data_IF_730407844586
#
_entry.id   IF_730407844586
#
_cell.length_a   1.000
_cell.length_b   1.000
_cell.length_c   1.000
_cell.angle_alpha   90.00
_cell.angle_beta   90.00
_cell.angle_gamma   90.00
#
_symmetry.space_group_name_H-M   'P 1'
#
loop_
_entity.id
_entity.type
_entity.pdbx_description
1 polymer ?
2 branched ?
3 branched ?
4 branched ?
5 non-polymer ?
6 non-polymer ?
7 water ?
#
# COMPACT_ATOMS: atom_id res chain seq x y z
N UNK A 1 8.04 2.08 8.34
CA UNK A 1 8.39 1.95 6.93
C UNK A 1 7.79 0.68 6.25
N UNK A 2 7.50 -0.34 7.06
CA UNK A 2 6.95 -1.64 6.64
C UNK A 2 5.52 -1.82 7.13
N UNK A 3 4.68 -2.35 6.23
CA UNK A 3 3.30 -2.71 6.59
C UNK A 3 3.33 -4.11 7.19
N UNK A 4 2.90 -4.28 8.42
CA UNK A 4 2.72 -5.60 9.02
C UNK A 4 1.20 -5.87 8.92
N UNK A 5 0.81 -6.96 8.24
CA UNK A 5 -0.58 -7.32 8.06
C UNK A 5 -0.80 -8.76 8.52
N UNK A 6 -1.96 -9.03 9.11
CA UNK A 6 -2.33 -10.33 9.62
C UNK A 6 -3.81 -10.64 9.37
N UNK A 7 -4.11 -11.92 9.40
CA UNK A 7 -5.45 -12.48 9.29
C UNK A 7 -6.02 -12.56 10.67
N UNK A 8 -7.36 -12.48 10.75
CA UNK A 8 -8.06 -12.62 12.03
C UNK A 8 -9.12 -13.70 11.85
N UNK A 9 -9.40 -14.47 12.90
CA UNK A 9 -10.40 -15.51 12.83
C UNK A 9 -11.80 -14.95 12.55
N UNK A 10 -12.59 -15.72 11.80
CA UNK A 10 -13.97 -15.42 11.44
C UNK A 10 -14.56 -16.66 10.82
N UNK A 11 -15.48 -17.31 11.56
CA UNK A 11 -16.20 -18.50 11.08
C UNK A 11 -17.04 -18.18 9.84
N UNK A 12 -17.43 -16.92 9.68
CA UNK A 12 -18.20 -16.48 8.51
C UNK A 12 -17.41 -16.29 7.23
N UNK A 13 -16.06 -16.38 7.30
CA UNK A 13 -15.22 -16.23 6.11
C UNK A 13 -14.56 -17.54 5.82
N UNK A 14 -14.86 -18.07 4.64
CA UNK A 14 -14.29 -19.32 4.15
C UNK A 14 -12.77 -19.14 3.97
N UNK A 15 -12.02 -20.19 4.26
CA UNK A 15 -10.58 -20.19 4.07
C UNK A 15 -9.86 -20.08 5.39
N UNK A 16 -8.71 -19.38 5.39
CA UNK A 16 -7.90 -19.22 6.61
C UNK A 16 -8.69 -18.69 7.82
N UNK A 17 -9.59 -17.68 7.61
CA UNK A 17 -10.39 -17.10 8.72
C UNK A 17 -11.23 -18.16 9.44
N UNK A 18 -11.86 -19.06 8.68
CA UNK A 18 -12.66 -20.15 9.23
C UNK A 18 -11.75 -21.18 9.90
N UNK A 19 -10.64 -21.55 9.23
CA UNK A 19 -9.68 -22.52 9.79
C UNK A 19 -9.13 -22.03 11.12
N UNK A 20 -8.82 -20.71 11.24
CA UNK A 20 -8.30 -20.12 12.49
C UNK A 20 -9.36 -20.21 13.59
N UNK A 21 -10.63 -19.89 13.24
CA UNK A 21 -11.75 -19.96 14.19
C UNK A 21 -11.83 -21.38 14.80
N UNK A 22 -11.82 -22.42 13.93
CA UNK A 22 -11.91 -23.84 14.30
C UNK A 22 -10.79 -24.30 15.21
N UNK A 23 -9.60 -23.70 15.07
CA UNK A 23 -8.42 -24.06 15.82
C UNK A 23 -8.14 -23.19 17.02
N UNK A 24 -9.01 -22.19 17.23
CA UNK A 24 -8.89 -21.26 18.35
C UNK A 24 -7.73 -20.29 18.19
N UNK A 25 -7.38 -19.96 16.92
CA UNK A 25 -6.30 -19.03 16.61
C UNK A 25 -6.97 -17.68 16.33
N UNK A 26 -6.47 -16.62 16.94
CA UNK A 26 -7.04 -15.28 16.77
C UNK A 26 -6.39 -14.47 15.68
N UNK A 27 -5.04 -14.44 15.65
CA UNK A 27 -4.26 -13.63 14.72
C UNK A 27 -3.18 -14.47 14.06
N UNK A 28 -3.13 -14.46 12.72
CA UNK A 28 -2.12 -15.18 11.99
C UNK A 28 -1.51 -14.24 11.02
N UNK A 29 -0.19 -14.01 11.19
CA UNK A 29 0.60 -13.13 10.32
C UNK A 29 0.42 -13.44 8.83
N UNK A 30 0.24 -12.40 8.04
CA UNK A 30 0.13 -12.52 6.61
C UNK A 30 1.50 -12.12 6.05
N UNK A 31 1.99 -10.95 6.43
CA UNK A 31 3.30 -10.53 5.98
C UNK A 31 3.81 -9.24 6.57
N UNK A 32 5.09 -8.95 6.30
CA UNK A 32 5.78 -7.72 6.70
C UNK A 32 6.26 -7.17 5.38
N UNK A 33 5.65 -6.06 4.98
CA UNK A 33 5.84 -5.54 3.66
C UNK A 33 6.54 -4.19 3.52
N UNK A 34 7.84 -4.20 3.16
CA UNK A 34 8.51 -2.95 2.80
C UNK A 34 7.90 -2.41 1.49
N UNK A 35 8.32 -1.23 1.05
CA UNK A 35 7.86 -0.59 -0.21
C UNK A 35 8.18 -1.47 -1.41
N UNK A 36 9.40 -2.02 -1.41
CA UNK A 36 9.90 -2.83 -2.49
C UNK A 36 9.32 -4.26 -2.46
N UNK A 37 8.78 -4.63 -3.62
CA UNK A 37 8.29 -5.96 -3.91
C UNK A 37 9.41 -6.58 -4.70
N UNK A 38 9.79 -7.81 -4.34
CA UNK A 38 10.87 -8.55 -5.01
C UNK A 38 10.42 -9.00 -6.38
N UNK A 39 11.31 -8.83 -7.38
CA UNK A 39 11.13 -9.26 -8.76
C UNK A 39 12.38 -10.02 -9.11
N UNK A 40 12.22 -11.04 -9.91
CA UNK A 40 13.36 -11.86 -10.27
C UNK A 40 13.59 -13.04 -9.35
N UNK A 41 14.77 -13.59 -9.45
CA UNK A 41 15.17 -14.81 -8.77
C UNK A 41 15.61 -14.58 -7.33
N UNK A 42 14.98 -15.27 -6.33
CA UNK A 42 15.46 -15.14 -4.94
C UNK A 42 16.90 -15.56 -4.78
N UNK A 43 17.61 -14.87 -3.90
CA UNK A 43 19.00 -15.12 -3.54
C UNK A 43 19.14 -16.46 -2.76
N UNK A 44 18.03 -16.95 -2.23
CA UNK A 44 17.96 -18.20 -1.46
C UNK A 44 16.56 -18.74 -1.56
N UNK A 45 16.45 -20.06 -1.73
CA UNK A 45 15.20 -20.79 -1.79
C UNK A 45 14.84 -21.25 -0.41
N UNK A 46 13.72 -20.72 0.13
CA UNK A 46 13.28 -21.03 1.49
C UNK A 46 12.88 -22.50 1.60
N UNK A 47 13.37 -23.19 2.66
CA UNK A 47 12.97 -24.60 2.83
C UNK A 47 11.78 -24.67 3.81
N UNK A 48 11.11 -25.81 3.87
CA UNK A 48 10.01 -26.07 4.82
C UNK A 48 10.47 -25.96 6.26
N UNK A 49 11.68 -26.45 6.56
CA UNK A 49 12.23 -26.37 7.90
C UNK A 49 12.42 -24.93 8.33
N UNK A 50 12.94 -24.08 7.44
CA UNK A 50 13.12 -22.66 7.74
C UNK A 50 11.75 -22.01 7.97
N UNK A 51 10.80 -22.28 7.08
CA UNK A 51 9.49 -21.63 7.13
C UNK A 51 8.62 -22.03 8.31
N UNK A 52 8.78 -23.29 8.78
CA UNK A 52 8.10 -23.79 9.97
C UNK A 52 8.65 -23.13 11.23
N UNK A 53 9.83 -22.46 11.15
CA UNK A 53 10.35 -21.73 12.30
C UNK A 53 9.55 -20.40 12.58
N UNK A 54 8.57 -20.03 11.72
CA UNK A 54 7.67 -18.89 11.98
C UNK A 54 6.49 -19.59 12.68
N UNK A 55 6.61 -19.75 14.00
CA UNK A 55 5.63 -20.50 14.82
C UNK A 55 4.33 -19.77 15.00
N UNK A 56 3.24 -20.44 14.66
CA UNK A 56 1.89 -19.90 14.79
C UNK A 56 1.37 -19.23 13.54
N UNK A 57 2.24 -18.99 12.54
CA UNK A 57 1.76 -18.40 11.29
C UNK A 57 1.13 -19.51 10.47
N UNK A 58 -0.14 -19.37 10.18
CA UNK A 58 -0.85 -20.38 9.40
C UNK A 58 -0.83 -20.00 7.93
N UNK A 59 -0.73 -21.01 7.10
CA UNK A 59 -0.74 -20.87 5.65
C UNK A 59 -2.18 -20.52 5.24
N UNK A 60 -2.37 -19.67 4.22
CA UNK A 60 -3.71 -19.31 3.71
C UNK A 60 -4.25 -20.40 2.77
N UNK A 61 -3.40 -21.37 2.40
CA UNK A 61 -3.76 -22.45 1.47
C UNK A 61 -4.42 -23.67 2.13
N UNK A 62 -5.53 -24.13 1.56
CA UNK A 62 -6.19 -25.36 2.02
C UNK A 62 -5.37 -26.59 1.60
N UNK A 63 -4.47 -26.41 0.60
CA UNK A 63 -3.62 -27.51 0.08
C UNK A 63 -2.65 -28.03 1.12
N UNK A 64 -2.43 -27.28 2.21
CA UNK A 64 -1.56 -27.75 3.30
C UNK A 64 -2.42 -27.86 4.57
N UNK A 65 -3.75 -27.74 4.42
CA UNK A 65 -4.73 -27.67 5.51
C UNK A 65 -4.42 -26.48 6.43
N UNK A 66 -4.08 -25.33 5.81
CA UNK A 66 -3.76 -24.08 6.52
C UNK A 66 -2.63 -24.24 7.53
N UNK A 67 -1.54 -24.88 7.12
CA UNK A 67 -0.41 -25.09 8.04
C UNK A 67 0.82 -24.32 7.56
N UNK A 68 1.62 -24.95 6.68
CA UNK A 68 2.85 -24.43 6.10
C UNK A 68 3.06 -25.24 4.81
N UNK A 69 3.66 -24.66 3.76
CA UNK A 69 4.41 -23.42 3.73
C UNK A 69 4.07 -22.53 2.55
N UNK A 70 2.95 -22.72 1.91
CA UNK A 70 2.73 -21.93 0.69
C UNK A 70 2.78 -20.40 0.87
N UNK A 71 2.02 -19.86 1.84
CA UNK A 71 2.02 -18.44 2.15
C UNK A 71 3.39 -17.98 2.66
N UNK A 72 3.98 -18.74 3.57
CA UNK A 72 5.29 -18.44 4.16
C UNK A 72 6.34 -18.28 3.02
N UNK A 73 6.35 -19.19 2.03
CA UNK A 73 7.34 -19.16 0.92
C UNK A 73 7.04 -18.00 -0.01
N UNK A 74 5.76 -17.81 -0.31
CA UNK A 74 5.28 -16.72 -1.12
C UNK A 74 5.74 -15.38 -0.50
N UNK A 75 5.67 -15.25 0.83
CA UNK A 75 6.12 -14.04 1.55
C UNK A 75 7.60 -13.80 1.40
N UNK A 76 8.40 -14.87 1.57
CA UNK A 76 9.84 -14.76 1.41
C UNK A 76 10.17 -14.36 -0.05
N UNK A 77 9.52 -15.04 -1.00
CA UNK A 77 9.78 -14.81 -2.42
C UNK A 77 9.40 -13.42 -2.91
N UNK A 78 8.30 -12.88 -2.43
CA UNK A 78 7.76 -11.60 -2.90
C UNK A 78 8.17 -10.39 -2.08
N UNK A 79 8.43 -10.57 -0.78
CA UNK A 79 8.76 -9.45 0.09
C UNK A 79 10.02 -9.61 0.93
N UNK A 80 10.55 -10.83 0.99
CA UNK A 80 11.66 -11.15 1.89
C UNK A 80 13.06 -10.99 1.34
N UNK A 81 13.45 -11.86 0.40
CA UNK A 81 14.84 -11.92 -0.05
C UNK A 81 15.51 -10.62 -0.46
N UNK A 82 14.80 -9.78 -1.24
CA UNK A 82 15.32 -8.53 -1.79
C UNK A 82 15.46 -7.43 -0.75
N UNK A 83 14.82 -7.60 0.40
CA UNK A 83 14.78 -6.60 1.45
C UNK A 83 15.63 -6.94 2.65
N UNK A 84 15.61 -8.20 3.07
CA UNK A 84 16.35 -8.70 4.22
C UNK A 84 17.67 -9.36 3.84
N UNK A 85 17.84 -9.80 2.55
CA UNK A 85 19.07 -10.42 2.01
C UNK A 85 19.36 -11.81 2.48
N UNK A 86 19.03 -12.13 3.73
CA UNK A 86 19.32 -13.43 4.32
C UNK A 86 18.06 -13.87 5.04
N UNK A 87 17.70 -15.15 4.89
CA UNK A 87 16.49 -15.70 5.48
C UNK A 87 16.45 -15.66 7.02
N UNK A 88 17.61 -15.87 7.67
CA UNK A 88 17.71 -15.87 9.12
C UNK A 88 17.10 -14.60 9.78
N UNK A 89 17.55 -13.37 9.50
CA UNK A 89 16.92 -12.22 10.18
C UNK A 89 15.44 -12.05 9.83
N UNK A 90 15.01 -12.47 8.59
CA UNK A 90 13.60 -12.40 8.18
C UNK A 90 12.77 -13.42 8.98
N UNK A 91 13.27 -14.67 9.12
CA UNK A 91 12.57 -15.68 9.92
C UNK A 91 12.38 -15.17 11.34
N UNK A 92 13.44 -14.59 11.94
CA UNK A 92 13.40 -14.12 13.33
C UNK A 92 12.41 -12.98 13.52
N UNK A 93 12.37 -12.03 12.57
CA UNK A 93 11.41 -10.92 12.62
C UNK A 93 9.96 -11.42 12.43
N UNK A 94 9.74 -12.29 11.47
CA UNK A 94 8.41 -12.85 11.22
C UNK A 94 7.94 -13.61 12.44
N UNK A 95 8.81 -14.46 13.00
CA UNK A 95 8.49 -15.30 14.16
C UNK A 95 8.16 -14.47 15.42
N UNK A 96 8.94 -13.41 15.68
CA UNK A 96 8.74 -12.52 16.80
C UNK A 96 7.43 -11.67 16.61
N UNK A 97 7.12 -11.30 15.35
CA UNK A 97 5.91 -10.58 14.99
C UNK A 97 4.75 -11.50 15.27
N UNK A 98 4.82 -12.77 14.84
CA UNK A 98 3.76 -13.73 15.10
C UNK A 98 3.59 -13.99 16.62
N UNK A 99 4.71 -14.15 17.36
CA UNK A 99 4.70 -14.38 18.83
C UNK A 99 3.94 -13.23 19.49
N UNK A 100 4.24 -11.97 19.11
CA UNK A 100 3.52 -10.80 19.65
C UNK A 100 2.03 -10.87 19.29
N UNK A 101 1.71 -11.19 18.01
CA UNK A 101 0.31 -11.35 17.57
C UNK A 101 -0.41 -12.43 18.33
N UNK A 102 0.27 -13.53 18.67
CA UNK A 102 -0.31 -14.63 19.44
C UNK A 102 -0.63 -14.19 20.90
N UNK A 103 0.24 -13.32 21.52
CA UNK A 103 0.08 -12.74 22.87
C UNK A 103 -1.26 -12.01 23.08
N UNK A 104 -1.79 -11.38 22.03
CA UNK A 104 -3.09 -10.70 22.07
C UNK A 104 -3.27 -9.64 20.99
N UNK A 105 -4.19 -8.67 21.22
CA UNK A 105 -4.38 -7.55 20.30
C UNK A 105 -3.16 -6.60 20.39
N UNK A 106 -2.54 -6.26 19.23
CA UNK A 106 -1.32 -5.45 19.27
C UNK A 106 -1.51 -3.94 19.41
N UNK A 107 -0.37 -3.26 19.65
CA UNK A 107 -0.19 -1.82 19.77
C UNK A 107 -1.10 -1.04 18.82
N UNK A 108 -0.93 -1.30 17.55
CA UNK A 108 -1.69 -0.70 16.49
C UNK A 108 -2.33 -1.86 15.74
N UNK A 109 -3.68 -1.89 15.73
CA UNK A 109 -4.47 -2.87 15.00
C UNK A 109 -5.60 -2.17 14.23
N UNK A 110 -5.37 -1.88 12.94
CA UNK A 110 -6.34 -1.23 12.09
C UNK A 110 -6.93 -2.21 11.09
N UNK A 111 -8.26 -2.18 10.96
CA UNK A 111 -9.01 -3.05 10.04
C UNK A 111 -8.56 -2.80 8.59
N UNK A 112 -8.52 -3.85 7.78
CA UNK A 112 -8.17 -3.72 6.36
C UNK A 112 -9.40 -4.17 5.58
N UNK A 113 -9.88 -5.35 5.92
CA UNK A 113 -11.02 -5.95 5.28
C UNK A 113 -11.96 -6.43 6.39
N UNK A 114 -13.28 -6.31 6.14
CA UNK A 114 -14.30 -6.77 7.06
C UNK A 114 -15.24 -7.69 6.32
N UNK A 115 -16.03 -8.42 7.10
CA UNK A 115 -17.19 -9.14 6.65
C UNK A 115 -18.28 -8.54 7.57
N UNK A 116 -19.16 -7.70 7.00
CA UNK A 116 -20.25 -7.15 7.80
C UNK A 116 -21.20 -8.30 8.17
N UNK A 117 -21.39 -8.54 9.46
CA UNK A 117 -22.24 -9.61 9.97
C UNK A 117 -23.62 -9.03 10.35
N UNK A 118 -24.65 -9.34 9.55
CA UNK A 118 -26.04 -8.88 9.74
C UNK A 118 -26.58 -9.26 11.12
N UNK A 119 -26.40 -10.53 11.53
CA UNK A 119 -26.89 -11.00 12.83
C UNK A 119 -26.44 -10.18 14.02
N UNK A 120 -25.11 -9.98 14.17
CA UNK A 120 -24.51 -9.23 15.28
C UNK A 120 -24.44 -7.72 15.03
N UNK A 121 -24.78 -7.27 13.81
CA UNK A 121 -24.68 -5.86 13.38
C UNK A 121 -23.21 -5.31 13.55
N UNK A 122 -22.23 -6.21 13.34
CA UNK A 122 -20.80 -5.91 13.50
C UNK A 122 -20.00 -6.07 12.24
N UNK A 123 -18.96 -5.26 12.13
CA UNK A 123 -17.97 -5.34 11.05
C UNK A 123 -16.92 -6.31 11.58
N UNK A 124 -17.00 -7.60 11.18
CA UNK A 124 -16.03 -8.63 11.63
C UNK A 124 -14.76 -8.46 10.80
N UNK A 125 -13.67 -8.10 11.47
CA UNK A 125 -12.37 -7.83 10.82
C UNK A 125 -11.70 -9.14 10.45
N UNK A 126 -11.43 -9.32 9.16
CA UNK A 126 -10.81 -10.54 8.63
C UNK A 126 -9.31 -10.37 8.43
N UNK A 127 -8.88 -9.13 8.16
CA UNK A 127 -7.49 -8.75 8.00
C UNK A 127 -7.29 -7.39 8.62
N UNK A 128 -6.17 -7.25 9.36
CA UNK A 128 -5.80 -5.99 10.00
C UNK A 128 -4.33 -5.72 9.75
N UNK A 129 -3.91 -4.48 9.92
CA UNK A 129 -2.53 -4.02 9.78
C UNK A 129 -2.17 -3.05 10.88
N UNK A 130 -0.90 -2.69 10.96
CA UNK A 130 -0.45 -1.83 12.04
C UNK A 130 -0.50 -0.33 11.70
N UNK A 131 -1.18 0.05 10.62
CA UNK A 131 -1.37 1.43 10.24
C UNK A 131 -2.75 1.61 9.57
N UNK A 132 -3.40 2.81 9.67
CA UNK A 132 -4.70 2.98 9.02
C UNK A 132 -4.61 2.90 7.51
N UNK A 133 -5.67 2.38 6.90
CA UNK A 133 -5.76 2.18 5.46
C UNK A 133 -7.25 2.26 5.06
N UNK A 134 -7.61 2.66 3.80
CA UNK A 134 -9.02 2.63 3.40
C UNK A 134 -9.55 1.21 3.55
N UNK A 135 -10.80 1.09 4.00
CA UNK A 135 -11.45 -0.15 4.31
C UNK A 135 -12.12 -0.79 3.15
N UNK A 136 -12.33 -2.10 3.23
CA UNK A 136 -12.97 -2.92 2.21
C UNK A 136 -13.94 -3.86 2.94
N UNK A 137 -15.21 -3.86 2.52
CA UNK A 137 -16.27 -4.69 3.10
C UNK A 137 -16.79 -4.25 4.46
N UNK A 138 -16.34 -3.08 4.96
CA UNK A 138 -16.72 -2.55 6.27
C UNK A 138 -17.92 -1.59 6.14
N UNK A 139 -19.04 -1.89 6.83
CA UNK A 139 -20.28 -1.09 6.81
C UNK A 139 -20.12 0.18 7.65
N UNK A 140 -20.43 1.34 7.06
CA UNK A 140 -20.31 2.65 7.72
C UNK A 140 -21.13 2.74 9.02
N UNK A 141 -20.54 3.36 10.04
CA UNK A 141 -21.18 3.52 11.34
C UNK A 141 -21.30 2.28 12.22
N UNK A 142 -20.88 1.10 11.74
CA UNK A 142 -20.99 -0.09 12.59
C UNK A 142 -19.72 -0.24 13.43
N UNK A 143 -19.84 -0.95 14.57
CA UNK A 143 -18.70 -1.24 15.42
C UNK A 143 -17.87 -2.36 14.76
N UNK A 144 -16.59 -2.47 15.14
CA UNK A 144 -15.65 -3.45 14.60
C UNK A 144 -15.34 -4.55 15.59
N UNK A 145 -15.24 -5.78 15.09
CA UNK A 145 -14.91 -6.94 15.90
C UNK A 145 -13.57 -7.54 15.42
N UNK A 146 -12.52 -7.42 16.24
CA UNK A 146 -11.18 -7.94 15.93
C UNK A 146 -11.02 -9.22 16.71
N UNK A 147 -11.24 -10.40 16.07
CA UNK A 147 -11.18 -11.72 16.75
C UNK A 147 -11.93 -11.68 18.12
N UNK A 148 -13.19 -11.23 18.07
CA UNK A 148 -14.06 -11.14 19.24
C UNK A 148 -13.99 -9.87 20.07
N UNK A 149 -12.97 -9.02 19.86
CA UNK A 149 -12.80 -7.79 20.61
C UNK A 149 -13.55 -6.67 19.90
N UNK A 150 -14.51 -6.05 20.61
CA UNK A 150 -15.36 -4.98 20.11
C UNK A 150 -14.72 -3.64 20.25
N UNK A 151 -14.62 -2.92 19.13
CA UNK A 151 -13.97 -1.61 19.00
C UNK A 151 -14.96 -0.66 18.29
N UNK A 152 -14.90 0.62 18.65
CA UNK A 152 -15.74 1.70 18.13
C UNK A 152 -15.42 2.01 16.67
N UNK A 153 -14.15 2.17 16.36
CA UNK A 153 -13.73 2.52 15.01
C UNK A 153 -12.82 1.50 14.36
N UNK A 154 -12.29 1.83 13.17
CA UNK A 154 -11.43 0.86 12.46
C UNK A 154 -10.07 0.53 13.11
N UNK A 155 -9.59 1.31 14.11
CA UNK A 155 -8.32 1.06 14.79
C UNK A 155 -8.46 0.70 16.28
N UNK A 156 -7.89 -0.48 16.68
CA UNK A 156 -7.89 -1.20 17.99
C UNK A 156 -6.60 -1.10 18.86
N UNK A 157 -6.79 -0.70 20.16
CA UNK A 157 -5.70 -0.51 21.13
C UNK A 157 -5.98 -1.11 22.53
N UNK B 1 16.16 2.49 -7.77
CA UNK B 1 16.34 2.94 -6.38
C UNK B 1 15.32 4.02 -5.95
N UNK B 2 15.14 5.06 -6.78
CA UNK B 2 14.17 6.12 -6.48
C UNK B 2 12.80 5.70 -6.89
N UNK B 3 11.84 5.96 -6.03
CA UNK B 3 10.45 5.69 -6.34
C UNK B 3 9.88 6.91 -7.07
N UNK B 4 9.34 6.70 -8.28
CA UNK B 4 8.62 7.75 -9.00
C UNK B 4 7.15 7.43 -8.83
N UNK B 5 6.37 8.37 -8.24
CA UNK B 5 4.94 8.17 -7.98
C UNK B 5 4.14 9.34 -8.50
N UNK B 6 2.94 9.07 -8.97
CA UNK B 6 2.06 10.07 -9.53
C UNK B 6 0.61 9.81 -9.18
N UNK B 7 -0.20 10.88 -9.24
CA UNK B 7 -1.64 10.88 -9.09
C UNK B 7 -2.30 10.52 -10.42
N UNK B 8 -3.51 9.93 -10.38
CA UNK B 8 -4.30 9.61 -11.56
C UNK B 8 -5.65 10.19 -11.33
N UNK B 9 -6.31 10.61 -12.39
CA UNK B 9 -7.66 11.19 -12.28
C UNK B 9 -8.69 10.19 -11.76
N UNK B 10 -9.65 10.72 -10.98
CA UNK B 10 -10.74 9.95 -10.41
C UNK B 10 -11.75 10.95 -9.86
N UNK B 11 -12.92 11.05 -10.53
CA UNK B 11 -14.01 11.92 -10.11
C UNK B 11 -14.54 11.51 -8.73
N UNK B 12 -14.37 10.24 -8.36
CA UNK B 12 -14.81 9.74 -7.06
C UNK B 12 -13.91 10.08 -5.89
N UNK B 13 -12.72 10.69 -6.15
CA UNK B 13 -11.80 11.08 -5.07
C UNK B 13 -11.70 12.57 -5.05
N UNK B 14 -12.14 13.16 -3.94
CA UNK B 14 -12.10 14.60 -3.73
C UNK B 14 -10.61 15.05 -3.67
N UNK B 15 -10.35 16.22 -4.20
CA UNK B 15 -9.02 16.82 -4.19
C UNK B 15 -8.42 16.77 -5.57
N UNK B 16 -7.10 16.57 -5.64
CA UNK B 16 -6.38 16.54 -6.93
C UNK B 16 -6.98 15.54 -7.95
N UNK B 17 -7.39 14.32 -7.51
CA UNK B 17 -7.96 13.31 -8.43
C UNK B 17 -9.19 13.82 -9.15
N UNK B 18 -10.08 14.52 -8.43
CA UNK B 18 -11.29 15.13 -8.99
C UNK B 18 -10.90 16.29 -9.90
N UNK B 19 -9.98 17.20 -9.43
CA UNK B 19 -9.52 18.33 -10.23
C UNK B 19 -8.93 17.88 -11.55
N UNK B 20 -8.14 16.79 -11.54
CA UNK B 20 -7.52 16.24 -12.77
C UNK B 20 -8.61 15.73 -13.73
N UNK B 21 -9.62 15.02 -13.17
CA UNK B 21 -10.74 14.50 -13.95
C UNK B 21 -11.43 15.67 -14.71
N UNK B 22 -11.76 16.76 -13.99
CA UNK B 22 -12.43 17.96 -14.51
C UNK B 22 -11.67 18.65 -15.60
N UNK B 23 -10.33 18.58 -15.56
CA UNK B 23 -9.44 19.25 -16.52
C UNK B 23 -8.93 18.33 -17.61
N UNK B 24 -9.37 17.08 -17.58
CA UNK B 24 -8.96 16.08 -18.57
C UNK B 24 -7.50 15.67 -18.46
N UNK B 25 -6.94 15.72 -17.23
CA UNK B 25 -5.54 15.36 -16.95
C UNK B 25 -5.59 13.93 -16.42
N UNK B 26 -4.74 13.06 -16.95
CA UNK B 26 -4.73 11.65 -16.56
C UNK B 26 -3.77 11.31 -15.47
N UNK B 27 -2.54 11.87 -15.55
CA UNK B 27 -1.45 11.58 -14.66
C UNK B 27 -0.74 12.83 -14.28
N UNK B 28 -0.52 13.02 -12.97
CA UNK B 28 0.18 14.21 -12.45
C UNK B 28 1.17 13.74 -11.41
N UNK B 29 2.44 14.00 -11.67
CA UNK B 29 3.57 13.63 -10.82
C UNK B 29 3.35 14.05 -9.35
N UNK B 30 3.66 13.13 -8.44
CA UNK B 30 3.58 13.38 -7.04
C UNK B 30 5.01 13.61 -6.55
N UNK B 31 5.90 12.69 -6.87
CA UNK B 31 7.29 12.86 -6.47
C UNK B 31 8.25 11.81 -6.99
N UNK B 32 9.54 12.09 -6.81
CA UNK B 32 10.66 11.18 -7.12
C UNK B 32 11.38 11.06 -5.78
N UNK B 33 11.27 9.87 -5.21
CA UNK B 33 11.70 9.65 -3.86
C UNK B 33 12.89 8.71 -3.64
N UNK B 34 14.08 9.28 -3.39
CA UNK B 34 15.20 8.47 -2.90
C UNK B 34 14.88 8.00 -1.47
N UNK B 35 15.72 7.15 -0.89
CA UNK B 35 15.52 6.66 0.48
C UNK B 35 15.64 7.76 1.52
N UNK B 36 16.62 8.66 1.36
CA UNK B 36 16.86 9.73 2.32
C UNK B 36 15.77 10.84 2.22
N UNK B 37 15.18 11.18 3.38
CA UNK B 37 14.17 12.23 3.53
C UNK B 37 14.94 13.40 4.10
N UNK B 38 14.73 14.57 3.51
CA UNK B 38 15.40 15.79 3.96
C UNK B 38 14.79 16.28 5.26
N UNK B 39 15.62 16.77 6.18
CA UNK B 39 15.17 17.34 7.45
C UNK B 39 15.97 18.61 7.59
N UNK B 40 15.39 19.61 8.21
CA UNK B 40 16.11 20.84 8.43
C UNK B 40 15.90 21.85 7.35
N UNK B 41 16.76 22.84 7.32
CA UNK B 41 16.70 23.95 6.37
C UNK B 41 17.26 23.59 4.97
N UNK B 42 16.43 23.77 3.92
CA UNK B 42 16.92 23.53 2.55
C UNK B 42 18.08 24.46 2.22
N UNK B 43 18.99 23.94 1.39
CA UNK B 43 20.17 24.64 0.90
C UNK B 43 19.75 25.77 -0.06
N UNK B 44 18.51 25.69 -0.58
CA UNK B 44 17.94 26.68 -1.49
C UNK B 44 16.44 26.65 -1.34
N UNK B 45 15.83 27.83 -1.31
CA UNK B 45 14.38 27.95 -1.24
C UNK B 45 13.86 28.01 -2.66
N UNK B 46 13.06 27.01 -3.03
CA UNK B 46 12.50 26.91 -4.37
C UNK B 46 11.56 28.09 -4.64
N UNK B 47 11.72 28.74 -5.80
CA UNK B 47 10.82 29.87 -6.14
C UNK B 47 9.68 29.30 -7.00
N UNK B 48 8.63 30.09 -7.18
CA UNK B 48 7.49 29.78 -8.02
C UNK B 48 7.90 29.59 -9.46
N UNK B 49 8.81 30.43 -9.96
CA UNK B 49 9.31 30.32 -11.34
C UNK B 49 10.01 29.00 -11.55
N UNK B 50 10.86 28.58 -10.59
CA UNK B 50 11.54 27.30 -10.70
C UNK B 50 10.53 26.17 -10.71
N UNK B 51 9.58 26.20 -9.78
CA UNK B 51 8.60 25.11 -9.63
C UNK B 51 7.61 24.97 -10.75
N UNK B 52 7.26 26.09 -11.40
CA UNK B 52 6.38 26.12 -12.56
C UNK B 52 7.09 25.55 -13.78
N UNK B 53 8.43 25.37 -13.74
CA UNK B 53 9.17 24.73 -14.84
C UNK B 53 8.93 23.21 -14.86
N UNK B 54 8.19 22.64 -13.86
CA UNK B 54 7.79 21.22 -13.87
C UNK B 54 6.41 21.29 -14.57
N UNK B 55 6.39 21.28 -15.90
CA UNK B 55 5.17 21.50 -16.68
C UNK B 55 4.21 20.34 -16.63
N UNK B 56 2.98 20.62 -16.27
CA UNK B 56 1.92 19.61 -16.18
C UNK B 56 1.76 18.99 -14.81
N UNK B 57 2.72 19.21 -13.89
CA UNK B 57 2.55 18.68 -12.53
C UNK B 57 1.58 19.60 -11.81
N UNK B 58 0.46 19.07 -11.41
CA UNK B 58 -0.54 19.82 -10.69
C UNK B 58 -0.32 19.72 -9.19
N UNK B 59 -0.54 20.81 -8.50
CA UNK B 59 -0.43 20.90 -7.05
C UNK B 59 -1.61 20.11 -6.46
N UNK B 60 -1.41 19.43 -5.33
CA UNK B 60 -2.47 18.70 -4.64
C UNK B 60 -3.32 19.64 -3.76
N UNK B 61 -2.90 20.88 -3.63
CA UNK B 61 -3.60 21.89 -2.80
C UNK B 61 -4.69 22.66 -3.56
N UNK B 62 -5.86 22.75 -2.96
CA UNK B 62 -6.96 23.57 -3.51
C UNK B 62 -6.63 25.07 -3.32
N UNK B 63 -5.69 25.42 -2.41
CA UNK B 63 -5.28 26.79 -2.12
C UNK B 63 -4.61 27.47 -3.28
N UNK B 64 -4.21 26.71 -4.31
CA UNK B 64 -3.66 27.28 -5.54
C UNK B 64 -4.55 26.87 -6.72
N UNK B 65 -5.74 26.33 -6.41
CA UNK B 65 -6.66 25.71 -7.38
C UNK B 65 -5.95 24.57 -8.16
N UNK B 66 -5.19 23.74 -7.42
CA UNK B 66 -4.47 22.60 -8.01
C UNK B 66 -3.55 23.00 -9.15
N UNK B 67 -2.75 24.06 -8.95
CA UNK B 67 -1.84 24.50 -9.99
C UNK B 67 -0.38 24.33 -9.55
N UNK B 68 0.14 25.33 -8.84
CA UNK B 68 1.50 25.41 -8.30
C UNK B 68 1.44 26.46 -7.17
N UNK B 69 2.25 26.33 -6.10
CA UNK B 69 3.41 25.46 -5.97
C UNK B 69 3.51 24.75 -4.63
N UNK B 70 2.40 24.55 -3.90
CA UNK B 70 2.47 23.92 -2.60
C UNK B 70 3.12 22.53 -2.60
N UNK B 71 2.58 21.59 -3.39
CA UNK B 71 3.13 20.22 -3.52
C UNK B 71 4.55 20.22 -4.10
N UNK B 72 4.77 21.01 -5.14
CA UNK B 72 6.08 21.14 -5.81
C UNK B 72 7.15 21.55 -4.78
N UNK B 73 6.85 22.54 -3.93
CA UNK B 73 7.78 23.06 -2.92
C UNK B 73 7.98 22.04 -1.82
N UNK B 74 6.88 21.42 -1.39
CA UNK B 74 6.89 20.35 -0.40
C UNK B 74 7.83 19.22 -0.88
N UNK B 75 7.76 18.84 -2.18
CA UNK B 75 8.62 17.79 -2.77
C UNK B 75 10.09 18.17 -2.73
N UNK B 76 10.39 19.43 -3.13
CA UNK B 76 11.77 19.92 -3.09
C UNK B 76 12.26 19.92 -1.63
N UNK B 77 11.44 20.43 -0.72
CA UNK B 77 11.78 20.53 0.69
C UNK B 77 12.00 19.23 1.41
N UNK B 78 11.20 18.20 1.09
CA UNK B 78 11.25 16.89 1.76
C UNK B 78 12.10 15.85 1.07
N UNK B 79 12.20 15.89 -0.26
CA UNK B 79 12.94 14.88 -1.02
C UNK B 79 13.99 15.40 -1.98
N UNK B 80 14.00 16.71 -2.24
CA UNK B 80 14.85 17.28 -3.26
C UNK B 80 16.20 17.76 -2.83
N UNK B 81 16.24 18.86 -2.06
CA UNK B 81 17.51 19.53 -1.75
C UNK B 81 18.67 18.69 -1.24
N UNK B 82 18.38 17.79 -0.29
CA UNK B 82 19.38 16.96 0.38
C UNK B 82 19.91 15.83 -0.50
N UNK B 83 19.21 15.55 -1.61
CA UNK B 83 19.53 14.46 -2.51
C UNK B 83 20.14 14.90 -3.82
N UNK B 84 19.62 15.97 -4.41
CA UNK B 84 20.06 16.53 -5.67
C UNK B 84 21.03 17.70 -5.50
N UNK B 85 21.06 18.36 -4.32
CA UNK B 85 21.96 19.50 -3.97
C UNK B 85 21.66 20.80 -4.67
N UNK B 86 21.23 20.75 -5.92
CA UNK B 86 20.94 21.92 -6.72
C UNK B 86 19.61 21.71 -7.37
N UNK B 87 18.76 22.74 -7.35
CA UNK B 87 17.40 22.66 -7.90
C UNK B 87 17.33 22.38 -9.39
N UNK B 88 18.28 22.91 -10.18
CA UNK B 88 18.33 22.74 -11.62
C UNK B 88 18.23 21.26 -12.06
N UNK B 89 19.14 20.34 -11.67
CA UNK B 89 18.98 18.95 -12.14
C UNK B 89 17.69 18.28 -11.62
N UNK B 90 17.18 18.69 -10.43
CA UNK B 90 15.93 18.15 -9.87
C UNK B 90 14.74 18.63 -10.73
N UNK B 91 14.70 19.95 -11.06
CA UNK B 91 13.63 20.48 -11.91
C UNK B 91 13.60 19.73 -13.24
N UNK B 92 14.78 19.52 -13.86
CA UNK B 92 14.86 18.85 -15.17
C UNK B 92 14.37 17.41 -15.09
N UNK B 93 14.75 16.68 -14.03
CA UNK B 93 14.30 15.29 -13.86
C UNK B 93 12.78 15.24 -13.62
N UNK B 94 12.27 16.09 -12.73
CA UNK B 94 10.84 16.13 -12.45
C UNK B 94 10.04 16.46 -13.69
N UNK B 95 10.50 17.45 -14.43
CA UNK B 95 9.83 17.91 -15.65
C UNK B 95 9.79 16.83 -16.75
N UNK B 96 10.91 16.17 -16.99
CA UNK B 96 11.04 15.10 -17.98
C UNK B 96 10.14 13.92 -17.57
N UNK B 97 10.09 13.61 -16.26
CA UNK B 97 9.22 12.56 -15.73
C UNK B 97 7.77 12.90 -16.00
N UNK B 98 7.35 14.13 -15.65
CA UNK B 98 5.98 14.56 -15.91
C UNK B 98 5.67 14.52 -17.44
N UNK B 99 6.64 14.93 -18.30
CA UNK B 99 6.46 14.91 -19.77
C UNK B 99 6.18 13.47 -20.20
N UNK B 100 6.93 12.46 -19.66
CA UNK B 100 6.63 11.04 -19.96
C UNK B 100 5.24 10.64 -19.48
N UNK B 101 4.80 11.15 -18.30
CA UNK B 101 3.47 10.85 -17.78
C UNK B 101 2.36 11.41 -18.65
N UNK B 102 2.49 12.69 -19.05
CA UNK B 102 1.58 13.43 -19.94
C UNK B 102 1.44 12.72 -21.30
N UNK B 103 2.55 12.21 -21.85
CA UNK B 103 2.53 11.45 -23.10
C UNK B 103 1.84 10.06 -22.98
N UNK B 104 1.45 9.70 -21.76
CA UNK B 104 0.77 8.44 -21.44
C UNK B 104 1.68 7.23 -21.54
N UNK B 105 3.01 7.48 -21.48
CA UNK B 105 4.07 6.47 -21.60
C UNK B 105 4.96 6.38 -20.33
N UNK B 106 4.38 5.97 -19.15
CA UNK B 106 5.22 5.85 -17.94
C UNK B 106 6.07 4.58 -17.96
N UNK B 107 5.90 3.75 -19.02
CA UNK B 107 6.37 2.38 -19.22
C UNK B 107 5.64 1.82 -17.97
N UNK B 108 6.44 1.39 -16.98
CA UNK B 108 6.05 0.75 -15.73
C UNK B 108 5.02 1.62 -14.98
N UNK B 109 3.83 1.06 -14.78
CA UNK B 109 2.75 1.69 -14.03
C UNK B 109 2.09 0.64 -13.10
N UNK B 110 2.35 0.73 -11.78
CA UNK B 110 1.77 -0.16 -10.79
C UNK B 110 0.97 0.63 -9.81
N UNK B 111 -0.24 0.14 -9.46
CA UNK B 111 -1.17 0.76 -8.52
C UNK B 111 -0.54 0.91 -7.12
N UNK B 112 -0.85 2.00 -6.44
CA UNK B 112 -0.34 2.21 -5.08
C UNK B 112 -1.55 2.30 -4.17
N UNK B 113 -2.48 3.19 -4.52
CA UNK B 113 -3.70 3.40 -3.77
C UNK B 113 -4.86 3.30 -4.75
N UNK B 114 -5.98 2.74 -4.29
CA UNK B 114 -7.19 2.62 -5.08
C UNK B 114 -8.33 3.21 -4.30
N UNK B 115 -9.43 3.44 -5.00
CA UNK B 115 -10.72 3.75 -4.46
C UNK B 115 -11.56 2.62 -5.14
N UNK B 116 -11.96 1.60 -4.37
CA UNK B 116 -12.80 0.56 -4.92
C UNK B 116 -14.17 1.17 -5.23
N UNK B 117 -14.58 1.11 -6.49
CA UNK B 117 -15.84 1.68 -6.95
C UNK B 117 -16.90 0.55 -7.05
N UNK B 118 -17.88 0.56 -6.11
CA UNK B 118 -18.98 -0.41 -6.00
C UNK B 118 -19.75 -0.54 -7.32
N UNK B 119 -20.19 0.60 -7.89
CA UNK B 119 -20.95 0.63 -9.14
C UNK B 119 -20.32 -0.11 -10.30
N UNK B 120 -19.05 0.23 -10.64
CA UNK B 120 -18.33 -0.37 -11.77
C UNK B 120 -17.61 -1.67 -11.40
N UNK B 121 -17.58 -2.02 -10.09
CA UNK B 121 -16.87 -3.20 -9.56
C UNK B 121 -15.34 -3.14 -9.91
N UNK B 122 -14.80 -1.90 -9.95
CA UNK B 122 -13.41 -1.65 -10.31
C UNK B 122 -12.60 -1.01 -9.19
N UNK B 123 -11.31 -1.31 -9.20
CA UNK B 123 -10.33 -0.71 -8.31
C UNK B 123 -9.84 0.51 -9.10
N UNK B 124 -10.37 1.71 -8.82
CA UNK B 124 -9.97 2.95 -9.50
C UNK B 124 -8.65 3.42 -8.87
N UNK B 125 -7.59 3.40 -9.64
CA UNK B 125 -6.25 3.75 -9.18
C UNK B 125 -6.14 5.27 -9.06
N UNK B 126 -5.84 5.73 -7.84
CA UNK B 126 -5.72 7.16 -7.52
C UNK B 126 -4.26 7.60 -7.53
N UNK B 127 -3.36 6.66 -7.22
CA UNK B 127 -1.91 6.87 -7.24
C UNK B 127 -1.24 5.61 -7.76
N UNK B 128 -0.21 5.82 -8.58
CA UNK B 128 0.56 4.72 -9.16
C UNK B 128 2.03 5.07 -9.14
N UNK B 129 2.90 4.07 -9.29
CA UNK B 129 4.34 4.21 -9.28
C UNK B 129 4.98 3.30 -10.32
N UNK B 130 6.26 3.50 -10.55
CA UNK B 130 6.98 2.79 -11.58
C UNK B 130 7.51 1.39 -11.09
N UNK B 131 7.12 0.93 -9.91
CA UNK B 131 7.55 -0.38 -9.41
C UNK B 131 6.43 -1.00 -8.56
N UNK B 132 6.32 -2.35 -8.46
CA UNK B 132 5.25 -2.92 -7.61
C UNK B 132 5.48 -2.61 -6.15
N UNK B 133 4.37 -2.45 -5.41
CA UNK B 133 4.38 -2.11 -4.00
C UNK B 133 3.11 -2.66 -3.34
N UNK B 134 3.11 -2.91 -1.99
CA UNK B 134 1.85 -3.31 -1.32
C UNK B 134 0.76 -2.26 -1.58
N UNK B 135 -0.45 -2.71 -1.80
CA UNK B 135 -1.60 -1.90 -2.16
C UNK B 135 -2.34 -1.37 -0.98
N UNK B 136 -3.09 -0.30 -1.16
CA UNK B 136 -3.89 0.37 -0.15
C UNK B 136 -5.23 0.73 -0.80
N UNK B 137 -6.34 0.29 -0.20
CA UNK B 137 -7.69 0.55 -0.69
C UNK B 137 -8.14 -0.25 -1.90
N UNK B 138 -7.30 -1.21 -2.35
CA UNK B 138 -7.57 -2.04 -3.53
C UNK B 138 -8.27 -3.37 -3.13
N UNK B 139 -9.47 -3.63 -3.67
CA UNK B 139 -10.25 -4.84 -3.39
C UNK B 139 -9.66 -6.05 -4.15
N UNK B 140 -9.39 -7.15 -3.42
CA UNK B 140 -8.81 -8.38 -3.99
C UNK B 140 -9.67 -8.97 -5.12
N UNK B 141 -9.01 -9.46 -6.17
CA UNK B 141 -9.68 -10.04 -7.32
C UNK B 141 -10.38 -9.10 -8.27
N UNK B 142 -10.45 -7.79 -7.95
CA UNK B 142 -11.12 -6.85 -8.89
C UNK B 142 -10.13 -6.34 -9.90
N UNK B 143 -10.62 -5.93 -11.07
CA UNK B 143 -9.78 -5.35 -12.11
C UNK B 143 -9.42 -3.91 -11.70
N UNK B 144 -8.34 -3.38 -12.29
CA UNK B 144 -7.82 -2.04 -11.97
C UNK B 144 -8.09 -1.07 -13.10
N UNK B 145 -8.43 0.16 -12.75
CA UNK B 145 -8.69 1.24 -13.73
C UNK B 145 -7.66 2.35 -13.52
N UNK B 146 -6.76 2.52 -14.48
CA UNK B 146 -5.68 3.52 -14.49
C UNK B 146 -6.08 4.65 -15.42
N UNK B 147 -6.70 5.71 -14.88
CA UNK B 147 -7.24 6.84 -15.66
C UNK B 147 -8.06 6.30 -16.90
N UNK B 148 -9.01 5.42 -16.62
CA UNK B 148 -9.89 4.83 -17.63
C UNK B 148 -9.42 3.55 -18.31
N UNK B 149 -8.15 3.21 -18.18
CA UNK B 149 -7.59 2.00 -18.80
C UNK B 149 -7.75 0.82 -17.85
N UNK B 150 -8.47 -0.21 -18.30
CA UNK B 150 -8.78 -1.43 -17.55
C UNK B 150 -7.67 -2.45 -17.67
N UNK B 151 -7.15 -2.85 -16.52
CA UNK B 151 -6.03 -3.76 -16.37
C UNK B 151 -6.45 -4.90 -15.43
N UNK B 152 -5.95 -6.12 -15.69
CA UNK B 152 -6.23 -7.34 -14.93
C UNK B 152 -5.63 -7.29 -13.54
N UNK B 153 -4.37 -6.95 -13.46
CA UNK B 153 -3.63 -6.92 -12.21
C UNK B 153 -3.23 -5.53 -11.75
N UNK B 154 -2.39 -5.43 -10.69
CA UNK B 154 -2.02 -4.11 -10.18
C UNK B 154 -1.01 -3.37 -11.03
N UNK B 155 -0.37 -4.04 -12.01
CA UNK B 155 0.60 -3.40 -12.91
C UNK B 155 0.14 -3.36 -14.36
N UNK B 156 0.22 -2.13 -14.98
CA UNK B 156 -0.22 -1.66 -16.34
C UNK B 156 0.94 -1.41 -17.32
N UNK B 157 0.89 -2.07 -18.50
CA UNK B 157 1.97 -2.05 -19.50
C UNK B 157 1.66 -1.38 -20.85
X LIG C 1 11.57 -3.01 7.51
X LIG C 1 12.34 -3.50 8.76
X LIG C 1 13.87 -3.38 8.52
X LIG C 1 14.24 -4.17 7.25
X LIG C 1 13.41 -3.59 6.08
X LIG C 1 13.59 -4.39 4.78
X LIG C 1 10.97 -3.34 10.86
X LIG C 1 10.94 -2.51 12.12
X LIG C 1 12.00 -2.91 10.05
X LIG C 1 14.53 -4.03 9.62
X LIG C 1 15.63 -3.83 7.03
X LIG C 1 12.01 -3.71 6.35
X LIG C 1 13.15 -3.45 3.80
X LIG C 1 10.18 -4.24 10.55
X LIG C 2 16.47 -4.93 6.69
X LIG C 2 17.67 -4.34 5.91
X LIG C 2 18.77 -5.41 5.80
X LIG C 2 19.07 -6.10 7.15
X LIG C 2 17.77 -6.60 7.83
X LIG C 2 18.22 -6.87 9.27
X LIG C 2 17.16 -2.56 4.22
X LIG C 2 16.76 -2.24 2.81
X LIG C 2 17.29 -3.89 4.56
X LIG C 2 19.93 -4.74 5.30
X LIG C 2 19.70 -7.36 6.90
X LIG C 2 16.84 -5.51 7.94
X LIG C 2 17.12 -7.57 9.84
X LIG C 2 17.36 -1.71 5.07
X LIG C 3 21.12 -7.44 7.05
X LIG C 3 21.57 -8.92 7.17
X LIG C 3 23.10 -9.01 7.14
X LIG C 3 23.65 -8.33 5.87
X LIG C 3 23.06 -6.90 5.82
X LIG C 3 23.46 -6.12 4.56
X LIG C 3 20.97 -9.60 6.04
X LIG C 3 23.58 -10.36 7.35
X LIG C 3 25.08 -8.28 5.95
X LIG C 3 21.62 -6.84 5.87
X LIG C 3 23.26 -4.76 4.97
X LIG C 4 23.92 -3.86 4.09
X LIG C 4 23.88 -2.55 4.92
X LIG C 4 23.57 -1.34 4.03
X LIG C 4 22.19 -1.58 3.39
X LIG C 4 22.08 -2.95 2.68
X LIG C 4 21.86 -2.70 1.17
X LIG C 4 24.94 -2.32 5.88
X LIG C 4 24.63 -1.01 3.11
X LIG C 4 21.29 -1.50 4.50
X LIG C 4 23.22 -3.84 2.85
X LIG C 4 22.76 -3.45 0.34
X LIG C 5 21.36 -0.24 5.18
X LIG C 5 21.62 -0.36 6.70
X LIG C 5 21.29 1.00 7.32
X LIG C 5 19.81 1.33 7.07
X LIG C 5 19.52 1.41 5.56
X LIG C 5 19.82 2.76 4.87
X LIG C 5 22.98 -0.60 7.13
X LIG C 5 22.19 1.99 6.76
X LIG C 5 19.02 0.34 7.76
X LIG C 5 20.12 0.35 4.77
X LIG C 5 21.19 2.89 4.46
X LIG C 6 23.62 -10.88 8.69
X LIG C 6 23.28 -12.31 9.19
X LIG C 6 23.67 -13.51 8.31
X LIG C 6 24.52 -13.10 7.10
X LIG C 6 25.55 -12.30 7.92
X LIG C 6 26.92 -11.94 7.31
X LIG C 6 22.03 -12.53 9.87
X LIG C 6 22.70 -14.53 8.01
X LIG C 6 25.01 -14.26 6.42
X LIG C 6 25.03 -11.15 8.63
X LIG C 6 27.70 -11.29 8.33
X LIG D 1 7.05 -7.51 20.33
X LIG D 1 7.88 -6.52 19.47
X LIG D 1 8.87 -5.72 20.32
X LIG D 1 8.27 -5.22 21.66
X LIG D 1 7.46 -6.30 22.41
X LIG D 1 6.58 -5.75 23.54
X LIG D 1 7.84 -7.19 17.05
X LIG D 1 8.71 -7.79 16.00
X LIG D 1 8.49 -7.08 18.25
X LIG D 1 9.20 -4.57 19.52
X LIG D 1 9.30 -4.69 22.54
X LIG D 1 6.51 -6.87 21.48
X LIG D 1 5.74 -4.69 23.05
X LIG D 1 6.68 -6.83 16.88
X LIG D 2 9.19 -3.29 22.83
X LIG D 2 9.96 -3.05 24.16
X LIG D 2 10.49 -1.61 24.35
X LIG D 2 10.45 -0.65 23.13
X LIG D 2 9.56 -1.11 21.97
X LIG D 2 9.86 -0.33 20.68
X LIG D 2 9.48 -4.69 26.01
X LIG D 2 8.50 -4.93 27.14
X LIG D 2 9.18 -3.53 25.31
X LIG D 2 11.86 -1.79 24.74
X LIG D 2 10.09 0.69 23.52
X LIG D 2 9.70 -2.53 21.75
X LIG D 2 9.14 -0.87 19.57
X LIG D 2 10.41 -5.44 25.76
X LIG E 1 17.88 8.99 -7.79
X LIG E 1 18.38 9.55 -9.14
X LIG E 1 19.83 10.05 -8.98
X LIG E 1 19.88 11.12 -7.87
X LIG E 1 19.38 10.45 -6.57
X LIG E 1 19.24 11.46 -5.42
X LIG E 1 17.16 8.61 -11.11
X LIG E 1 17.43 7.67 -12.26
X LIG E 1 18.29 8.70 -10.34
X LIG E 1 20.14 10.75 -10.20
X LIG E 1 21.28 11.39 -7.71
X LIG E 1 18.04 9.95 -6.74
X LIG E 1 19.23 10.58 -4.31
X LIG E 1 16.07 9.17 -10.86
X LIG E 2 21.61 12.78 -7.61
X LIG E 2 22.96 12.83 -6.85
X LIG E 2 23.56 14.23 -7.00
X LIG E 2 23.52 14.75 -8.47
X LIG E 2 22.12 14.61 -9.07
X LIG E 2 22.35 14.81 -10.58
X LIG E 2 23.26 11.29 -4.90
X LIG E 2 23.05 11.06 -3.44
X LIG E 2 22.83 12.49 -5.42
X LIG E 2 24.92 14.15 -6.52
X LIG E 2 23.61 16.19 -8.46
X LIG E 2 21.69 13.25 -8.95
X LIG E 2 21.06 14.86 -11.18
X LIG E 2 23.77 10.45 -5.64
X LIG E 3 24.90 16.77 -8.66
X LIG E 3 24.62 18.26 -8.93
X LIG E 3 26.01 18.92 -9.11
X LIG E 3 26.83 18.73 -7.83
X LIG E 3 26.90 17.22 -7.53
X LIG E 3 27.63 16.99 -6.21
X LIG E 3 23.79 18.95 -7.97
X LIG E 3 25.90 20.30 -9.48
X LIG E 3 28.18 19.18 -8.05
X LIG E 3 25.60 16.57 -7.43
X LIG E 3 27.93 15.59 -6.33
X LIG E 4 25.88 20.46 -10.91
X LIG E 4 24.97 21.39 -11.73
X LIG E 4 24.84 22.81 -11.15
X LIG E 4 25.87 23.11 -10.05
X LIG E 4 27.14 22.61 -10.79
X LIG E 4 28.52 23.18 -10.45
X LIG E 4 23.76 20.81 -12.28
X LIG E 4 23.53 23.33 -10.84
X LIG E 4 25.91 24.51 -9.75
X LIG E 4 27.13 21.16 -10.94
X LIG E 4 29.52 22.26 -10.95
X LIG E 5 30.28 22.67 -12.08
X LIG E 5 30.17 21.59 -13.18
X LIG E 5 29.10 21.93 -14.22
X LIG E 5 28.74 23.43 -14.37
X LIG E 5 29.86 24.35 -13.85
X LIG E 5 29.53 25.85 -14.00
X LIG E 5 29.93 20.29 -12.59
X LIG E 5 27.95 21.05 -14.17
X LIG E 5 28.43 23.72 -15.74
X LIG E 5 30.25 24.06 -12.49
X LIG E 5 29.23 26.26 -15.35
X LIG E 6 29.09 15.25 -5.57
X LIG E 6 29.48 14.00 -6.39
X LIG E 6 29.81 12.85 -5.43
X LIG E 6 28.54 12.55 -4.62
X LIG E 6 27.90 13.83 -4.02
X LIG E 6 27.60 13.74 -2.53
X LIG E 6 30.40 14.25 -7.48
X LIG E 6 30.92 13.22 -4.60
X LIG E 6 27.64 11.92 -5.53
X LIG E 6 28.67 15.04 -4.22
X LIG E 6 26.73 12.59 -2.51
X LIG E 7 28.01 10.62 -6.00
X LIG E 7 28.13 10.61 -7.54
X LIG E 7 28.31 9.15 -7.97
X LIG E 7 27.09 8.31 -7.53
X LIG E 7 26.93 8.36 -5.99
X LIG E 7 27.76 7.32 -5.22
X LIG E 7 29.28 11.29 -8.10
X LIG E 7 29.54 8.66 -7.40
X LIG E 7 25.95 8.84 -8.25
X LIG E 7 27.10 9.68 -5.41
X LIG E 7 29.08 7.80 -4.90
X LIG F 1 9.81 20.54 -19.58
X LIG F 1 10.74 21.59 -20.28
X LIG F 1 10.10 22.13 -21.58
X LIG F 1 9.51 20.90 -22.32
X LIG F 1 8.38 20.34 -21.43
X LIG F 1 7.38 19.32 -22.01
X LIG F 1 12.40 22.56 -18.79
X LIG F 1 12.77 23.66 -17.83
X LIG F 1 11.15 22.65 -19.35
X LIG F 1 11.21 22.69 -22.32
X LIG F 1 9.66 20.94 -23.75
X LIG F 1 9.12 19.63 -20.43
X LIG F 1 6.28 19.08 -21.13
X LIG F 1 13.14 21.61 -19.07
X LIG F 2 8.59 20.87 -24.70
X LIG F 2 7.92 22.19 -25.16
X LIG F 2 6.50 21.64 -24.87
X LIG F 2 6.22 20.41 -25.76
X LIG F 2 7.46 19.71 -26.40
X LIG F 2 7.86 20.14 -27.84
X LIG F 2 9.74 23.84 -25.07
X LIG F 2 10.40 25.01 -24.39
X LIG F 2 8.57 23.36 -24.53
X LIG F 2 5.41 22.59 -24.84
X LIG F 2 5.47 19.52 -24.93
X LIG F 2 8.67 19.78 -25.61
X LIG F 2 9.22 20.60 -28.02
X LIG F 2 10.28 23.36 -26.08
X LIG G 1 11.10 9.11 -20.53
X LIG G 1 12.35 8.74 -19.68
X LIG G 1 13.48 8.18 -20.56
X LIG G 1 12.98 7.18 -21.64
X LIG G 1 11.72 7.68 -22.37
X LIG G 1 11.04 6.60 -23.23
X LIG G 1 12.31 9.79 -17.41
X LIG G 1 12.92 10.87 -16.56
X LIG G 1 12.79 9.74 -18.69
X LIG G 1 14.37 7.48 -19.66
X LIG G 1 14.03 6.88 -22.59
X LIG G 1 10.75 8.01 -21.36
X LIG G 1 10.75 5.44 -22.43
X LIG G 1 11.44 9.03 -16.97
X LIG G 2 14.44 5.50 -22.62
X LIG G 2 15.11 5.26 -24.00
X LIG G 2 16.11 4.09 -24.05
X LIG G 2 16.57 3.48 -22.70
X LIG G 2 15.70 3.84 -21.48
X LIG G 2 16.44 3.56 -20.16
X LIG G 2 13.84 6.18 -25.98
X LIG G 2 12.75 5.81 -26.95
X LIG G 2 14.10 5.19 -25.07
X LIG G 2 17.27 4.64 -24.70
X LIG G 2 16.69 2.05 -22.78
X LIG G 2 15.33 5.23 -21.53
X LIG G 2 15.83 4.14 -19.01
X LIG G 2 14.45 7.25 -26.02
X LIG H 1 -8.53 -15.51 21.37
X LIG H 1 -7.92 -16.13 22.66
X LIG H 1 -9.00 -16.21 23.76
X LIG H 1 -9.75 -14.87 23.93
X LIG H 1 -10.38 -14.48 22.58
X LIG H 1 -11.18 -13.16 22.62
X LIG H 1 -5.98 -17.56 22.01
X LIG H 1 -5.57 -18.96 21.66
X LIG H 1 -7.32 -17.43 22.30
X LIG H 1 -8.39 -16.64 24.99
X LIG H 1 -10.81 -15.02 24.89
X LIG H 1 -9.33 -14.35 21.59
X LIG H 1 -10.38 -12.08 23.11
X LIG H 1 -5.17 -16.63 22.04
X LIG I 1 -7.08 -30.27 9.09
X LIG I 1 -7.29 -31.81 9.15
X LIG I 1 -8.48 -32.07 10.07
X LIG I 1 -8.34 -31.38 11.46
X LIG I 1 -7.68 -29.98 11.42
X LIG I 1 -7.10 -29.59 12.80
X LIG I 1 -8.23 -32.55 6.93
X LIG I 1 -7.97 -33.46 5.76
X LIG I 1 -7.25 -32.61 7.91
X LIG I 1 -8.65 -33.48 10.23
X LIG I 1 -9.68 -31.26 11.98
X LIG I 1 -6.69 -29.80 10.39
X LIG I 1 -5.71 -29.85 13.02
X LIG I 1 -9.21 -31.81 7.03
X LIG J 1 9.86 -18.26 17.62
X LIG J 1 11.17 -18.98 18.06
X LIG J 1 10.93 -19.97 19.21
X LIG J 1 9.93 -19.41 20.25
X LIG J 1 8.66 -18.88 19.52
X LIG J 1 7.41 -18.50 20.32
X LIG J 1 12.90 -18.96 16.38
X LIG J 1 13.54 -19.71 15.24
X LIG J 1 11.85 -19.65 16.93
X LIG J 1 12.21 -20.25 19.80
X LIG J 1 9.74 -20.53 21.17
X LIG J 1 9.02 -17.77 18.66
X LIG J 1 6.21 -18.45 19.53
X LIG J 1 13.25 -17.87 16.81
X LIG K 1 0.89 -10.67 -0.70
X LIG K 1 1.13 -11.00 -2.15
X LIG K 1 2.12 -10.67 0.03
X LIG K 1 0.06 -11.71 -0.07
X LIG K 1 0.17 -9.37 -0.60
X LIG L 1 5.52 -17.94 -4.85
X LIG L 1 5.83 -18.31 -6.25
X LIG L 1 5.86 -19.06 -3.92
X LIG L 1 6.34 -16.76 -4.56
X LIG L 1 4.10 -17.64 -4.72
X LIG M 1 -3.12 -21.99 -3.16
X LIG M 1 -1.87 -22.70 -3.45
X LIG M 1 -2.84 -20.93 -2.17
X LIG M 1 -4.16 -22.91 -2.64
X LIG M 1 -3.62 -21.37 -4.40
X LIG N 1 -6.53 10.56 -20.94
X LIG N 1 -6.31 11.16 -22.35
X LIG N 1 -7.46 10.71 -23.28
X LIG N 1 -7.70 9.18 -23.22
X LIG N 1 -7.97 8.78 -21.76
X LIG N 1 -8.26 7.29 -21.55
X LIG N 1 -5.03 13.29 -22.12
X LIG N 1 -5.16 14.78 -21.97
X LIG N 1 -6.23 12.62 -22.21
X LIG N 1 -7.19 11.16 -24.63
X LIG N 1 -8.87 8.83 -23.98
X LIG N 1 -6.86 9.16 -20.94
X LIG N 1 -7.19 6.48 -22.05
X LIG N 1 -3.94 12.72 -22.15
X LIG O 1 -10.01 26.61 -10.97
X LIG O 1 -10.75 27.95 -11.22
X LIG O 1 -12.03 27.59 -12.01
X LIG O 1 -11.75 26.74 -13.27
X LIG O 1 -10.63 25.68 -13.11
X LIG O 1 -10.05 25.28 -14.49
X LIG O 1 -11.66 28.84 -9.11
X LIG O 1 -11.66 30.00 -8.16
X LIG O 1 -10.84 29.01 -10.19
X LIG O 1 -12.70 28.82 -12.36
X LIG O 1 -13.00 26.09 -13.55
X LIG O 1 -9.56 26.06 -12.22
X LIG O 1 -8.88 25.95 -14.95
X LIG O 1 -12.36 27.83 -8.91
X LIG P 1 -18.46 13.80 -10.57
X LIG P 1 -19.75 13.50 -11.37
X LIG P 1 -20.90 14.42 -10.92
X LIG P 1 -21.06 14.52 -9.38
X LIG P 1 -19.68 14.82 -8.77
X LIG P 1 -19.70 14.96 -7.23
X LIG P 1 -19.37 12.46 -13.61
X LIG P 1 -19.09 12.78 -15.06
X LIG P 1 -19.48 13.58 -12.82
X LIG P 1 -22.13 13.96 -11.50
X LIG P 1 -22.01 15.53 -9.02
X LIG P 1 -18.72 13.81 -9.16
X LIG P 1 -19.62 13.70 -6.55
X LIG P 1 -19.49 11.30 -13.19
X LIG Q 1 5.39 12.93 0.31
X LIG Q 1 6.03 13.56 -0.83
X LIG Q 1 6.45 12.12 0.95
X LIG Q 1 4.32 12.01 -0.15
X LIG Q 1 4.87 13.96 1.22
X LIG R 1 -2.47 25.87 3.28
X LIG R 1 -2.52 24.87 2.32
X LIG R 1 -1.75 27.03 2.60
X LIG R 1 -1.75 25.37 4.41
X LIG R 1 -3.75 26.32 3.79
X LIG S 1 -16.76 -1.64 0.19
X LIG S 1 -15.42 -2.15 -0.09
X LIG S 1 -17.22 -0.87 -0.97
X LIG S 1 -16.72 -0.75 1.33
X LIG S 1 -17.66 -2.78 0.43
X LIG T 1 5.54 15.59 6.07
X LIG T 1 5.21 15.01 4.75
X LIG T 1 6.63 14.83 6.70
X LIG T 1 6.00 17.00 5.95
X LIG T 1 4.32 15.55 6.89
X LIG U 1 19.57 32.90 -6.04
X LIG U 1 19.25 32.53 -7.38
X LIG U 1 20.87 32.34 -5.63
X LIG U 1 19.65 34.33 -5.88
X LIG U 1 18.53 32.39 -5.17
X LIG V 1 4.98 28.13 0.67
X LIG V 1 4.82 26.94 -0.13
X LIG V 1 5.53 29.17 -0.12
X LIG V 1 5.88 27.85 1.79
X LIG V 1 3.66 28.57 1.09
X LIG W 1 -0.86 13.88 -3.60
X LIG W 1 0.00 14.46 -4.64
X LIG W 1 -0.96 12.41 -3.78
X LIG W 1 -0.33 14.26 -2.23
X LIG W 1 -2.23 14.40 -3.70
#
# INVERSE_FOLDING_TARGET
>A
ENITQWNLQDNGTEGIQRAMFQRGVNRSLHGIWPEKICTGVPSHLATDTELKAIHGMMDASEKTNYTCCRLQRHEWNKHGWCNWYNIEPWILLMNKTQANLTEGQPLRECAVTCRYDRDSDLNVVTQARDSPTPLTGCKKGKNFSFAGILVQGPCNFEIAVSDVL
>B
ENITQWNLQDNGTEGIQRAMFQRGVNRSLHGIWPEKICTGVPSHLATDTELKAIHGMMDASEKTNYTCCRLQRHEWNKHGWCNWYNIEPWILLMNKTQANLTEGQPLRECAVTCRYDRDSDLNVVTQARDSPTPLTGCKKGKNFSFAGILVQGPCNFEIAVSDVL
>C hetero
1 NAG C1 C2 C3 C4 C5 C6 C7 C8 N2 O3 O4 O5 O6 O7
2 NAG C1 C2 C3 C4 C5 C6 C7 C8 N2 O3 O4 O5 O6 O7
3 BMA C1 C2 C3 C4 C5 C6 O2 O3 O4 O5 O6
4 MAN C1 C2 C3 C4 C5 C6 O2 O3 O4 O5 O6
5 MAN C1 C2 C3 C4 C5 C6 O2 O3 O4 O5 O6
6 BMA C1 C2 C3 C4 C5 C6 O2 O3 O4 O5 O6
>D hetero
1 NAG C1 C2 C3 C4 C5 C6 C7 C8 N2 O3 O4 O5 O6 O7
2 NAG C1 C2 C3 C4 C5 C6 C7 C8 N2 O3 O4 O5 O6 O7
>E hetero
1 NAG C1 C2 C3 C4 C5 C6 C7 C8 N2 O3 O4 O5 O6 O7
2 NAG C1 C2 C3 C4 C5 C6 C7 C8 N2 O3 O4 O5 O6 O7
3 BMA C1 C2 C3 C4 C5 C6 O2 O3 O4 O5 O6
4 BMA C1 C2 C3 C4 C5 C6 O2 O3 O4 O5 O6
5 BMA C1 C2 C3 C4 C5 C6 O2 O3 O4 O5 O6
6 MAN C1 C2 C3 C4 C5 C6 O2 O3 O4 O5 O6
7 MAN C1 C2 C3 C4 C5 C6 O2 O3 O4 O5 O6
>F hetero
1 NAG C1 C2 C3 C4 C5 C6 C7 C8 N2 O3 O4 O5 O6 O7
2 NAG C1 C2 C3 C4 C5 C6 C7 C8 N2 O3 O4 O5 O6 O7
>G hetero
1 NAG C1 C2 C3 C4 C5 C6 C7 C8 N2 O3 O4 O5 O6 O7
2 NAG C1 C2 C3 C4 C5 C6 C7 C8 N2 O3 O4 O5 O6 O7
>H hetero
1 NAG C1 C2 C3 C4 C5 C6 C7 C8 N2 O3 O4 O5 O6 O7
>I hetero
1 NAG C1 C2 C3 C4 C5 C6 C7 C8 N2 O3 O4 O5 O6 O7
>J hetero
1 NAG C1 C2 C3 C4 C5 C6 C7 C8 N2 O3 O4 O5 O6 O7
>K hetero
1 SO4 S O1 O2 O3 O4
>L hetero
1 SO4 S O1 O2 O3 O4
>M hetero
1 SO4 S O1 O2 O3 O4
>N hetero
1 NAG C1 C2 C3 C4 C5 C6 C7 C8 N2 O3 O4 O5 O6 O7
>O hetero
1 NAG C1 C2 C3 C4 C5 C6 C7 C8 N2 O3 O4 O5 O6 O7
>P hetero
1 NAG C1 C2 C3 C4 C5 C6 C7 C8 N2 O3 O4 O5 O6 O7
>Q hetero
1 SO4 S O1 O2 O3 O4
>R hetero
1 SO4 S O1 O2 O3 O4
>S hetero
1 SO4 S O1 O2 O3 O4
>T hetero
1 SO4 S O1 O2 O3 O4
>U hetero
1 SO4 S O1 O2 O3 O4
>V hetero
1 SO4 S O1 O2 O3 O4
>W hetero
1 SO4 S O1 O2 O3 O4
#
